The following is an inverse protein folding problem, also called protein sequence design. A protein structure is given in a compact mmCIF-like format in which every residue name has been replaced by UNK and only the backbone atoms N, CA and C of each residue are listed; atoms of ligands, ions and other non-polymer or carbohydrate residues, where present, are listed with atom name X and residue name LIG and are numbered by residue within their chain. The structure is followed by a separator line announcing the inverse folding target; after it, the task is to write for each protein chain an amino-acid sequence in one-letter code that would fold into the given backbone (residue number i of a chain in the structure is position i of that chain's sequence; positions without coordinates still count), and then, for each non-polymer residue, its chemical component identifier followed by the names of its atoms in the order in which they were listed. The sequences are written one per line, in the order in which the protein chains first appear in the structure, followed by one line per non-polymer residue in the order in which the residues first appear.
data_IF_007659997549
#
_entry.id   IF_007659997549
#
_cell.length_a   1.000
_cell.length_b   1.000
_cell.length_c   1.000
_cell.angle_alpha   90.00
_cell.angle_beta   90.00
_cell.angle_gamma   90.00
#
_symmetry.space_group_name_H-M   'P 1'
#
loop_
_entity.id
_entity.type
_entity.pdbx_description
1 polymer ?
#
# COMPACT_ATOMS: atom_id res chain seq x y z
N UNK A 1 -15.40 -24.21 30.75
CA UNK A 1 -15.31 -22.60 30.36
C UNK A 1 -16.56 -22.07 29.85
N UNK A 2 -17.43 -21.32 30.59
CA UNK A 2 -18.70 -21.06 29.81
C UNK A 2 -18.43 -19.65 29.09
N UNK A 3 -19.84 -19.45 28.25
CA UNK A 3 -19.95 -18.35 27.23
C UNK A 3 -19.58 -17.14 27.86
N UNK A 4 -19.63 -16.91 29.02
CA UNK A 4 -19.12 -15.57 29.52
C UNK A 4 -17.73 -15.05 29.76
N UNK A 5 -17.02 -16.15 30.05
CA UNK A 5 -15.42 -16.54 30.02
C UNK A 5 -14.72 -16.00 28.61
N UNK A 6 -15.54 -16.28 27.57
CA UNK A 6 -15.11 -16.24 26.12
C UNK A 6 -15.15 -14.82 25.82
N UNK A 7 -16.58 -14.46 26.24
CA UNK A 7 -17.29 -12.52 25.72
C UNK A 7 -16.12 -12.13 26.37
N UNK A 8 -15.89 -13.03 27.72
CA UNK A 8 -14.59 -11.08 28.71
C UNK A 8 -13.51 -11.36 27.87
N UNK A 9 -12.83 -12.40 27.23
CA UNK A 9 -11.66 -12.10 26.91
C UNK A 9 -11.40 -11.45 25.29
N UNK A 10 -13.14 -11.55 24.68
CA UNK A 10 -13.00 -11.21 23.33
C UNK A 10 -13.06 -9.88 23.64
N UNK A 11 -13.88 -9.29 24.61
CA UNK A 11 -14.07 -7.92 24.90
C UNK A 11 -12.79 -7.05 25.32
N UNK A 12 -11.94 -7.63 26.40
CA UNK A 12 -10.91 -7.21 26.81
C UNK A 12 -9.83 -7.12 25.61
N UNK A 13 -9.48 -8.10 24.60
CA UNK A 13 -8.56 -7.98 23.29
C UNK A 13 -8.94 -7.05 22.26
N UNK A 14 -10.71 -6.72 22.02
CA UNK A 14 -11.26 -5.86 21.16
C UNK A 14 -10.20 -4.67 21.02
N UNK A 15 -10.18 -3.68 22.02
CA UNK A 15 -9.45 -2.44 22.19
C UNK A 15 -8.04 -2.30 21.42
N UNK A 16 -7.25 -3.78 21.19
CA UNK A 16 -5.72 -3.77 21.00
C UNK A 16 -5.77 -4.06 20.18
N UNK A 17 -6.78 -5.18 19.25
CA UNK A 17 -6.85 -5.87 18.04
C UNK A 17 -7.48 -4.40 16.89
N UNK A 18 -8.08 -3.63 18.02
CA UNK A 18 -8.81 -2.37 16.95
C UNK A 18 -7.56 -1.75 16.48
N UNK A 19 -7.05 -1.34 17.40
CA UNK A 19 -5.68 0.19 17.36
C UNK A 19 -4.26 -0.72 16.54
N UNK A 20 -4.44 -1.93 16.46
CA UNK A 20 -3.10 -2.51 15.61
C UNK A 20 -3.61 -2.84 14.45
N UNK A 21 -4.86 -3.13 14.24
CA UNK A 21 -5.83 -3.09 12.89
C UNK A 21 -5.64 -1.94 12.16
N UNK A 22 -6.11 -0.81 12.88
CA UNK A 22 -5.77 0.73 12.49
C UNK A 22 -4.33 1.07 12.37
N UNK A 23 -3.52 0.92 12.88
CA UNK A 23 -2.23 1.02 12.73
C UNK A 23 -1.40 0.82 11.12
N UNK A 24 -2.11 -1.11 11.25
CA UNK A 24 -1.51 -1.45 10.09
C UNK A 24 -2.52 -1.06 8.56
N UNK A 25 -3.53 -0.48 9.11
CA UNK A 25 -4.55 -0.15 8.17
C UNK A 25 -3.43 1.19 7.55
N UNK A 26 -3.59 2.09 8.42
CA UNK A 26 -2.56 3.58 8.03
C UNK A 26 -1.86 3.54 7.40
N UNK A 27 -0.24 2.73 8.22
CA UNK A 27 0.94 1.97 7.21
C UNK A 27 0.57 1.50 5.91
N UNK A 28 -0.55 0.63 5.84
CA UNK A 28 -0.85 -0.39 4.32
C UNK A 28 -1.19 1.46 3.18
N UNK A 29 -1.96 2.38 3.62
CA UNK A 29 -2.62 3.11 3.03
C UNK A 29 -1.39 4.32 2.65
N UNK A 30 -0.68 4.52 3.64
CA UNK A 30 0.53 5.31 2.89
C UNK A 30 0.92 4.79 2.01
N UNK A 31 1.66 3.48 2.34
CA UNK A 31 2.46 3.12 1.76
C UNK A 31 2.32 2.42 0.55
N UNK A 32 0.63 2.34 -0.06
CA UNK A 32 -0.05 2.20 -1.15
C UNK A 32 -0.46 3.22 -2.21
N UNK A 33 -0.11 4.84 -0.69
CA UNK A 33 -0.46 5.99 -1.91
C UNK A 33 0.79 6.15 -2.63
N UNK A 34 2.12 6.23 -2.00
CA UNK A 34 3.59 6.26 -2.75
C UNK A 34 3.37 5.66 -3.54
N UNK A 35 3.73 4.00 -3.79
CA UNK A 35 3.79 3.22 -5.04
C UNK A 35 2.44 3.86 -5.94
N UNK A 36 1.70 4.43 -5.99
CA UNK A 36 0.37 4.75 -6.84
C UNK A 36 1.26 6.48 -7.73
N UNK A 37 1.71 7.48 -6.48
CA UNK A 37 2.34 8.38 -7.26
C UNK A 37 3.39 8.13 -8.20
N UNK A 38 4.06 6.97 -7.67
CA UNK A 38 5.21 6.57 -8.83
C UNK A 38 5.09 6.10 -10.15
N UNK A 39 3.71 5.58 -10.35
CA UNK A 39 3.32 4.89 -11.07
C UNK A 39 2.54 5.68 -12.20
N UNK A 40 2.14 7.14 -11.35
CA UNK A 40 1.56 8.12 -12.43
C UNK A 40 2.43 8.93 -12.76
N UNK A 41 3.22 9.64 -12.19
CA UNK A 41 4.73 10.15 -12.70
C UNK A 41 4.96 9.56 -13.89
N UNK A 42 5.38 8.06 -13.79
CA UNK A 42 6.23 7.51 -15.03
C UNK A 42 5.30 7.31 -16.25
N UNK A 43 4.05 7.06 -15.98
CA UNK A 43 3.17 7.16 -17.28
C UNK A 43 3.17 8.48 -17.63
N UNK A 44 2.83 9.36 -17.22
CA UNK A 44 2.46 10.92 -17.43
C UNK A 44 4.15 11.26 -18.39
N UNK A 45 5.41 10.93 -18.09
CA UNK A 45 6.69 11.75 -18.30
C UNK A 45 6.23 10.51 -19.72
N UNK A 46 6.11 9.42 -19.93
CA UNK A 46 6.00 8.08 -20.92
C UNK A 46 5.22 8.83 -21.90
N UNK A 47 4.28 9.53 -21.74
CA UNK A 47 2.82 9.62 -22.39
C UNK A 47 3.34 11.37 -22.87
N UNK A 48 4.31 12.24 -22.07
CA UNK A 48 5.00 13.50 -23.09
C UNK A 48 6.11 13.47 -23.86
N UNK A 49 6.79 12.24 -23.16
CA UNK A 49 8.05 11.70 -23.68
C UNK A 49 7.21 11.19 -25.54
N UNK A 50 6.43 10.10 -25.84
CA UNK A 50 5.89 10.04 -26.75
C UNK A 50 5.15 10.91 -27.75
N UNK A 51 4.35 12.15 -26.84
CA UNK A 51 4.41 13.59 -27.51
C UNK A 51 5.34 14.04 -28.25
N UNK A 52 6.51 13.96 -27.50
CA UNK A 52 8.04 14.57 -28.26
C UNK A 52 8.94 13.54 -28.73
N UNK A 53 8.02 12.59 -29.15
CA UNK A 53 9.41 12.10 -30.11
C UNK A 53 10.40 11.26 -29.50
N UNK A 54 9.98 11.34 -28.19
CA UNK A 54 11.98 11.13 -27.53
C UNK A 54 11.55 9.27 -27.20
N UNK A 55 12.37 8.74 -27.47
CA UNK A 55 12.48 7.28 -26.84
C UNK A 55 11.90 7.18 -25.93
N UNK A 56 11.61 5.71 -25.63
CA UNK A 56 10.77 5.23 -24.47
C UNK A 56 12.28 5.11 -23.37
N UNK A 57 12.04 5.21 -22.28
CA UNK A 57 13.50 5.25 -21.17
C UNK A 57 13.64 3.60 -21.33
N UNK A 58 14.77 3.67 -21.48
CA UNK A 58 15.06 2.39 -22.24
C UNK A 58 15.30 1.60 -20.33
N UNK A 59 14.83 0.03 -20.26
CA UNK A 59 14.35 -0.74 -19.20
C UNK A 59 16.47 -1.43 -19.22
N UNK A 60 16.83 -0.48 -17.99
CA UNK A 60 18.22 -0.98 -17.86
C UNK A 60 18.11 -2.47 -16.55
N UNK A 61 17.56 -2.77 -17.15
CA UNK A 61 17.29 -4.11 -16.95
C UNK A 61 18.19 -4.85 -16.94
N UNK A 62 19.78 -5.19 -17.06
CA UNK A 62 20.48 -6.27 -17.30
C UNK A 62 19.98 -7.40 -17.49
N UNK A 63 20.22 -7.50 -18.89
CA UNK A 63 19.76 -8.92 -19.73
C UNK A 63 20.22 -10.09 -19.43
N UNK A 64 20.03 -10.96 -18.25
CA UNK A 64 20.70 -11.90 -17.61
C UNK A 64 19.56 -13.24 -17.67
#
# INVERSE_FOLDING_TARGET
MDTDYWAAVVWSLAPTVVVLGLFIFVLRSILRMDRNERRMYTRIEAEERAKRGLPPVADDRPAR
#
